data_IF_595178624484
#
_entry.id   IF_595178624484
#
_cell.length_a   1.000
_cell.length_b   1.000
_cell.length_c   1.000
_cell.angle_alpha   90.00
_cell.angle_beta   90.00
_cell.angle_gamma   90.00
#
_symmetry.space_group_name_H-M   'P 1'
#
loop_
_entity.id
_entity.type
_entity.pdbx_description
1 polymer ?
#
# COMPACT_ATOMS: atom_id res chain seq x y z
N UNK A 1 0.47 11.20 -3.64
CA UNK A 1 1.62 10.46 -3.83
C UNK A 1 1.86 9.45 -5.16
N UNK A 2 2.89 9.65 -6.03
CA UNK A 2 2.40 8.96 -7.00
C UNK A 2 2.74 7.42 -7.13
N UNK A 3 2.41 6.42 -7.45
CA UNK A 3 1.96 5.12 -7.41
C UNK A 3 3.50 4.39 -7.54
N UNK A 4 4.23 4.92 -8.21
CA UNK A 4 6.05 4.57 -8.44
C UNK A 4 6.47 4.74 -6.51
N UNK A 5 5.34 5.80 -6.41
CA UNK A 5 6.54 6.09 -4.49
C UNK A 5 5.50 5.12 -3.49
N UNK A 6 4.44 4.39 -3.89
CA UNK A 6 3.65 3.91 -3.16
C UNK A 6 3.64 2.05 -2.84
N UNK A 7 4.67 1.43 -3.63
CA UNK A 7 4.69 0.27 -2.92
C UNK A 7 5.72 -0.58 -1.56
N UNK A 8 6.35 0.66 -1.30
CA UNK A 8 6.92 0.09 0.43
C UNK A 8 5.87 0.30 1.15
N UNK A 9 5.09 1.42 1.06
CA UNK A 9 4.02 1.95 1.83
C UNK A 9 3.07 1.05 2.05
N UNK A 10 2.66 0.21 1.11
CA UNK A 10 1.40 -0.65 0.72
C UNK A 10 1.80 -2.04 1.53
N UNK A 11 3.39 -2.11 1.26
CA UNK A 11 3.85 -3.43 2.13
C UNK A 11 3.83 -2.98 3.72
N UNK A 12 4.25 -2.14 4.01
CA UNK A 12 4.15 -1.83 5.20
C UNK A 12 3.00 -1.96 5.93
N UNK A 13 1.76 -1.18 5.01
CA UNK A 13 0.54 -1.13 5.50
C UNK A 13 -0.13 -2.55 5.79
N UNK A 14 0.05 -3.11 4.63
CA UNK A 14 -0.43 -4.60 4.57
C UNK A 14 0.31 -5.57 5.67
N UNK A 15 1.21 -5.30 6.09
CA UNK A 15 2.34 -6.38 7.08
C UNK A 15 1.52 -6.36 8.24
N UNK A 16 1.06 -4.78 8.19
CA UNK A 16 0.89 -4.34 10.13
C UNK A 16 -0.92 -4.41 9.94
N UNK A 17 -1.37 -4.50 9.18
CA UNK A 17 -3.13 -4.55 9.04
C UNK A 17 -3.69 -5.84 8.25
N UNK A 18 -2.85 -6.79 7.84
CA UNK A 18 -3.69 -7.84 6.85
C UNK A 18 -4.56 -8.24 7.77
N UNK A 19 -4.69 -8.36 8.87
CA UNK A 19 -5.98 -9.46 8.74
C UNK A 19 -7.44 -8.98 9.06
N UNK A 20 -7.37 -7.33 8.70
CA UNK A 20 -8.37 -6.40 9.18
C UNK A 20 -8.49 -5.91 7.94
N UNK A 21 -7.46 -5.48 6.89
CA UNK A 21 -7.60 -5.01 5.75
C UNK A 21 -7.35 -6.05 4.13
N UNK A 22 -6.98 -7.04 4.51
CA UNK A 22 -6.01 -7.72 3.41
C UNK A 22 -7.00 -8.36 2.47
N UNK A 23 -8.31 -8.32 2.63
CA UNK A 23 -9.42 -8.61 1.56
C UNK A 23 -9.73 -6.87 0.19
N UNK A 24 -9.26 -6.31 0.87
CA UNK A 24 -9.19 -4.68 0.04
C UNK A 24 -7.95 -4.86 -1.39
N UNK A 25 -6.81 -5.68 -0.81
CA UNK A 25 -5.39 -5.37 -1.46
C UNK A 25 -5.82 -6.60 -2.59
N UNK A 26 -6.88 -7.32 -3.35
CA UNK A 26 -6.69 -8.10 -4.33
C UNK A 26 -5.95 -9.23 -4.04
N UNK A 27 -5.52 -9.87 -2.88
CA UNK A 27 -4.60 -11.18 -2.69
C UNK A 27 -3.28 -10.50 -2.27
N UNK A 28 -2.94 -9.49 -2.44
CA UNK A 28 -1.53 -8.74 -2.22
C UNK A 28 -1.36 -9.11 -1.46
N UNK A 29 0.36 -9.24 -0.76
CA UNK A 29 0.69 -9.29 0.87
C UNK A 29 1.76 -8.92 1.01
N UNK A 30 1.93 -8.48 2.31
CA UNK A 30 3.79 -7.82 2.53
C UNK A 30 4.99 -8.93 2.40
N UNK A 31 4.54 -10.44 1.39
CA UNK A 31 5.52 -10.97 1.01
C UNK A 31 5.55 -11.03 -0.69
N UNK A 32 4.71 -10.43 -1.23
CA UNK A 32 4.38 -10.19 -2.62
C UNK A 32 5.42 -9.81 -3.80
N UNK A 33 5.95 -9.88 -4.86
CA UNK A 33 6.67 -9.46 -5.50
C UNK A 33 6.48 -7.92 -5.32
N UNK A 34 7.31 -7.17 -5.65
CA UNK A 34 7.21 -5.47 -5.88
C UNK A 34 6.36 -5.14 -7.04
N UNK A 35 6.11 -5.76 -8.19
CA UNK A 35 5.48 -5.96 -9.39
C UNK A 35 3.81 -5.98 -8.89
N UNK A 36 3.81 -7.06 -8.01
CA UNK A 36 1.88 -6.75 -7.23
C UNK A 36 1.45 -5.83 -6.47
N UNK A 37 2.65 -5.13 -6.13
CA UNK A 37 2.41 -3.74 -5.20
C UNK A 37 2.14 -2.76 -6.09
N UNK A 38 3.05 -2.69 -7.08
CA UNK A 38 2.83 -1.69 -8.44
C UNK A 38 1.43 -2.01 -9.06
N UNK A 39 1.11 -2.67 -9.32
CA UNK A 39 -0.27 -3.55 -9.94
C UNK A 39 -1.47 -2.50 -9.42
N UNK A 40 -1.22 -2.66 -7.96
CA UNK A 40 -2.35 -2.65 -6.93
C UNK A 40 -2.23 -0.52 -6.35
N UNK A 41 -0.77 -0.51 -6.90
CA UNK A 41 -0.63 1.02 -6.40
C UNK A 41 -2.22 2.31 -6.85
N UNK A 42 -2.39 2.35 -8.13
CA UNK A 42 -3.57 2.77 -8.51
C UNK A 42 -4.71 2.96 -7.49
N UNK A 43 -4.76 1.97 -7.44
CA UNK A 43 -6.34 1.31 -6.51
C UNK A 43 -6.51 2.42 -5.01
N UNK A 44 -5.09 2.55 -4.47
CA UNK A 44 -5.05 2.40 -3.17
C UNK A 44 -3.98 4.25 -3.12
N UNK A 45 -5.10 5.27 -2.87
CA UNK A 45 -4.60 6.38 -2.79
C UNK A 45 -3.83 6.44 -1.38
N UNK A 46 -2.54 7.05 -1.68
CA UNK A 46 -1.67 7.48 -0.21
C UNK A 46 -1.10 9.04 -0.42
N UNK A 47 -1.95 9.66 0.70
CA UNK A 47 -1.67 10.89 1.21
C UNK A 47 -0.59 11.24 2.56
N UNK A 48 0.23 12.40 1.92
CA UNK A 48 1.20 12.38 2.98
C UNK A 48 0.70 13.95 4.21
N UNK A 49 0.72 13.40 5.09
CA UNK A 49 -0.24 14.53 5.99
C UNK A 49 1.22 15.17 6.49
N UNK A 50 1.12 16.90 6.59
CA UNK A 50 1.89 17.69 6.78
C UNK A 50 1.21 18.54 8.02
N UNK A 51 1.48 18.86 9.45
CA UNK A 51 1.35 19.49 10.41
C UNK A 51 1.59 21.00 10.32
N UNK A 52 0.66 21.83 10.23
CA UNK A 52 0.95 23.39 9.61
C UNK A 52 1.11 23.59 11.09
N UNK A 53 2.15 24.53 11.70
CA UNK A 53 2.14 25.24 12.90
C UNK A 53 0.77 26.58 12.87
#
# INVERSE_FOLDING_TARGET
LSDDEKPDLLRAYVKRWKAEVGVFFGGVSAKSPEEDLRRIAPDHPVFRIQMRA
#
